data_IF_692245344712
#
_entry.id   IF_692245344712
#
_cell.length_a   1.000
_cell.length_b   1.000
_cell.length_c   1.000
_cell.angle_alpha   90.00
_cell.angle_beta   90.00
_cell.angle_gamma   90.00
#
_symmetry.space_group_name_H-M   'P 1'
#
loop_
_entity.id
_entity.type
_entity.pdbx_description
1 polymer ?
#
# COMPACT_ATOMS: atom_id res chain seq x y z
N UNK A 1 -4.73 9.93 31.77
CA UNK A 1 -4.38 8.95 30.48
C UNK A 1 -3.36 8.10 31.19
N UNK A 2 -4.36 6.52 31.37
CA UNK A 2 -3.29 5.76 32.02
C UNK A 2 -2.25 5.04 30.86
N UNK A 3 -1.01 5.32 31.12
CA UNK A 3 0.19 4.79 29.48
C UNK A 3 0.59 3.41 30.01
N UNK A 4 -0.10 2.92 29.15
CA UNK A 4 0.26 1.18 29.29
C UNK A 4 1.77 0.69 29.27
N UNK A 5 1.86 0.31 30.21
CA UNK A 5 3.39 -0.37 30.36
C UNK A 5 4.27 -0.94 29.26
N UNK A 6 3.41 -1.01 28.56
CA UNK A 6 4.03 -2.36 27.09
C UNK A 6 4.11 -1.46 25.75
N UNK A 7 3.97 0.04 26.04
CA UNK A 7 3.77 0.47 24.60
C UNK A 7 5.23 1.26 23.97
N UNK A 8 5.77 0.68 23.20
CA UNK A 8 6.50 1.54 22.76
C UNK A 8 6.42 3.07 21.80
N UNK A 9 6.56 4.11 23.42
CA UNK A 9 6.52 5.57 22.59
C UNK A 9 7.70 6.49 22.47
N UNK A 10 8.87 6.15 22.31
CA UNK A 10 10.30 6.84 21.97
C UNK A 10 10.91 6.16 21.11
N UNK A 11 11.14 4.96 20.56
CA UNK A 11 12.15 4.41 19.72
C UNK A 11 10.74 3.68 18.54
N UNK A 12 11.72 4.24 17.45
CA UNK A 12 11.50 4.05 16.38
C UNK A 12 11.81 2.58 15.61
N UNK A 13 13.36 2.59 16.31
CA UNK A 13 13.73 1.44 15.83
C UNK A 13 13.59 0.00 16.28
N UNK A 14 12.89 0.15 17.60
CA UNK A 14 11.85 -0.95 18.43
C UNK A 14 11.00 -1.00 17.64
N UNK A 15 9.59 -0.72 17.30
CA UNK A 15 9.04 -0.12 16.60
C UNK A 15 9.08 -1.08 15.43
N UNK A 16 9.93 -0.48 14.19
CA UNK A 16 9.79 -1.03 13.37
C UNK A 16 10.86 -2.64 13.45
N UNK A 17 11.47 -3.51 14.17
CA UNK A 17 11.78 -4.82 14.41
C UNK A 17 10.53 -5.85 15.12
N UNK A 18 9.81 -4.77 15.66
CA UNK A 18 8.69 -5.79 15.85
C UNK A 18 7.77 -5.94 14.74
N UNK A 19 7.20 -4.34 14.18
CA UNK A 19 6.82 -5.27 13.08
C UNK A 19 7.17 -6.13 11.87
N UNK A 20 8.74 -6.11 11.96
CA UNK A 20 9.34 -6.69 11.01
C UNK A 20 9.46 -8.54 11.30
N UNK A 21 8.88 -8.77 12.84
CA UNK A 21 9.22 -9.89 13.49
C UNK A 21 7.58 -10.26 13.65
N UNK A 22 6.49 -9.25 13.18
CA UNK A 22 5.39 -9.83 13.14
C UNK A 22 4.77 -10.31 11.91
N UNK A 23 5.54 -9.56 10.42
CA UNK A 23 5.42 -9.86 9.14
C UNK A 23 6.21 -11.21 8.80
N UNK A 24 7.42 -11.44 9.37
CA UNK A 24 8.14 -12.88 9.48
C UNK A 24 7.12 -14.11 10.29
N UNK A 25 5.82 -13.78 10.82
CA UNK A 25 5.00 -15.07 11.26
C UNK A 25 3.38 -15.08 10.60
N UNK A 26 4.22 -14.46 9.82
CA UNK A 26 1.83 -14.23 9.68
C UNK A 26 2.03 -14.61 8.20
N UNK A 27 1.72 -16.02 8.37
CA UNK A 27 1.92 -17.35 6.97
C UNK A 27 0.83 -18.02 7.52
N UNK A 28 0.25 -18.24 6.30
CA UNK A 28 -0.83 -19.22 6.84
C UNK A 28 -0.44 -20.84 5.84
N UNK A 29 -0.15 -21.63 7.59
CA UNK A 29 0.88 -22.92 6.54
C UNK A 29 -0.20 -24.06 6.19
N UNK A 30 -1.50 -24.16 6.26
CA UNK A 30 -2.55 -24.17 5.60
C UNK A 30 -3.16 -23.78 4.41
N UNK A 31 -2.49 -23.02 3.96
CA UNK A 31 -2.36 -22.23 2.10
C UNK A 31 -1.03 -22.19 1.89
N UNK A 32 -0.54 -23.32 1.64
CA UNK A 32 1.11 -22.82 1.22
C UNK A 32 1.81 -21.53 1.57
N UNK A 33 1.75 -21.50 2.73
CA UNK A 33 2.29 -20.52 3.85
C UNK A 33 1.98 -18.91 2.91
N UNK A 34 0.89 -18.38 1.96
CA UNK A 34 0.24 -17.20 1.30
C UNK A 34 0.12 -16.30 2.76
N UNK A 35 0.35 -15.06 3.01
CA UNK A 35 0.58 -14.20 4.49
C UNK A 35 -1.23 -13.73 4.74
N UNK A 36 -1.31 -13.65 5.56
CA UNK A 36 -2.48 -13.07 6.01
C UNK A 36 -2.85 -12.21 5.98
N UNK A 37 -3.96 -11.89 5.65
CA UNK A 37 -4.21 -10.33 5.69
C UNK A 37 -5.05 -9.62 6.68
N UNK A 38 -5.76 -10.37 7.49
CA UNK A 38 -6.44 -9.74 8.60
C UNK A 38 -5.84 -10.50 10.09
N UNK A 39 -6.18 -9.82 11.05
CA UNK A 39 -6.03 -10.74 12.32
C UNK A 39 -6.69 -9.71 13.51
N UNK A 40 -7.70 -10.73 14.39
CA UNK A 40 -8.59 -10.21 14.96
C UNK A 40 -7.94 -10.43 16.58
N UNK A 41 -7.71 -9.54 17.20
CA UNK A 41 -6.95 -9.93 18.82
C UNK A 41 -8.50 -10.19 19.85
N UNK A 42 -9.28 -9.56 19.79
CA UNK A 42 -10.64 -9.92 20.62
C UNK A 42 -12.01 -10.03 20.04
N UNK A 43 -12.70 -10.25 20.55
CA UNK A 43 -12.85 -11.38 21.84
C UNK A 43 -12.22 -12.71 21.16
N UNK A 44 -11.95 -13.11 20.11
CA UNK A 44 -11.39 -13.72 19.77
C UNK A 44 -9.73 -13.83 19.03
N UNK A 45 -8.94 -14.26 19.69
CA UNK A 45 -7.55 -14.08 18.58
C UNK A 45 -7.70 -15.23 17.40
N UNK A 46 -7.66 -14.48 16.03
CA UNK A 46 -7.83 -15.14 14.76
C UNK A 46 -6.77 -14.59 14.03
N UNK A 47 -6.30 -14.95 12.83
CA UNK A 47 -5.88 -14.91 11.88
C UNK A 47 -6.25 -15.35 10.33
N UNK A 48 -6.94 -14.40 9.55
CA UNK A 48 -8.02 -14.13 8.70
C UNK A 48 -7.48 -13.91 7.26
N UNK A 49 -7.74 -15.06 6.35
CA UNK A 49 -7.67 -14.57 4.98
C UNK A 49 -6.35 -14.70 4.13
N UNK A 50 -6.21 -15.86 3.33
CA UNK A 50 -5.12 -15.54 2.55
C UNK A 50 -5.29 -14.65 1.41
N UNK A 51 -4.07 -13.69 1.01
CA UNK A 51 -4.19 -12.68 -0.03
C UNK A 51 -2.92 -12.43 -1.04
N UNK A 52 -2.84 -13.56 -2.09
CA UNK A 52 -0.93 -13.64 -2.39
C UNK A 52 -1.28 -12.03 -3.11
N UNK A 53 -2.46 -11.64 -4.19
CA UNK A 53 -2.37 -10.57 -4.86
C UNK A 53 -1.79 -9.57 -3.66
N UNK A 54 -2.04 -9.24 -2.40
CA UNK A 54 -2.41 -8.02 -1.88
C UNK A 54 -1.19 -7.98 -0.60
N UNK A 55 -1.11 -9.43 0.05
CA UNK A 55 -0.20 -9.27 0.86
C UNK A 55 1.38 -8.82 1.27
N UNK A 56 1.31 -10.10 0.28
CA UNK A 56 3.48 -10.10 -0.42
C UNK A 56 3.98 -8.92 -0.40
N UNK A 57 3.82 -7.57 -1.23
CA UNK A 57 4.21 -6.81 -1.59
C UNK A 57 4.23 -5.70 -1.02
N UNK A 58 3.25 -5.49 0.06
CA UNK A 58 3.39 -4.93 1.22
C UNK A 58 4.24 -4.90 2.46
N UNK A 59 4.50 -6.36 2.41
CA UNK A 59 5.13 -6.61 3.59
C UNK A 59 6.95 -6.88 3.36
N UNK A 60 7.15 -6.97 1.86
CA UNK A 60 8.12 -7.10 1.25
C UNK A 60 8.56 -5.81 0.48
N UNK A 61 7.73 -4.39 0.48
CA UNK A 61 8.50 -3.16 1.00
C UNK A 61 8.88 -2.97 2.10
N UNK A 62 8.12 -3.07 2.95
CA UNK A 62 8.31 -2.42 4.11
C UNK A 62 9.66 -3.57 5.12
N UNK A 63 9.88 -4.49 4.54
CA UNK A 63 10.42 -5.65 5.27
C UNK A 63 11.90 -5.81 4.88
N UNK A 64 12.33 -4.94 3.53
CA UNK A 64 13.24 -4.95 2.57
C UNK A 64 13.88 -3.39 2.70
N UNK A 65 12.78 -2.34 3.04
CA UNK A 65 12.88 -1.50 3.25
C UNK A 65 13.77 -0.95 4.63
N UNK A 66 13.48 -1.42 5.40
CA UNK A 66 13.80 -1.48 6.85
C UNK A 66 14.49 -2.17 7.27
N UNK A 67 15.30 -3.33 6.55
CA UNK A 67 16.45 -3.87 6.49
C UNK A 67 17.61 -2.81 5.46
N UNK A 68 17.58 -2.33 4.44
CA UNK A 68 18.47 -1.16 4.50
C UNK A 68 18.34 -0.19 4.66
N UNK A 69 17.53 0.83 5.84
CA UNK A 69 17.44 1.77 6.72
C UNK A 69 17.94 1.38 7.70
N UNK A 70 17.92 0.49 8.55
CA UNK A 70 18.42 -0.10 9.67
C UNK A 70 19.91 -1.18 10.14
N UNK A 71 19.91 -1.82 8.99
CA UNK A 71 20.89 -3.24 8.70
C UNK A 71 20.79 -4.06 9.88
N UNK A 72 19.10 -4.93 9.75
CA UNK A 72 18.38 -5.69 10.37
C UNK A 72 18.96 -6.57 9.43
N UNK A 73 19.14 -8.30 10.37
CA UNK A 73 19.45 -9.29 9.65
C UNK A 73 18.01 -9.84 9.30
N UNK A 74 17.01 -10.08 8.25
CA UNK A 74 16.04 -10.46 8.24
C UNK A 74 16.21 -12.39 7.62
N UNK A 75 15.90 -13.27 7.88
CA UNK A 75 15.77 -14.58 7.70
C UNK A 75 15.28 -14.68 5.87
N UNK A 76 16.21 -14.74 4.86
CA UNK A 76 16.10 -15.08 3.78
C UNK A 76 14.64 -16.01 3.66
N UNK A 77 14.59 -16.98 3.79
CA UNK A 77 13.37 -17.96 3.84
C UNK A 77 11.83 -16.84 4.26
N UNK A 78 12.04 -16.28 4.80
CA UNK A 78 10.68 -15.46 5.36
C UNK A 78 10.66 -14.50 3.77
N UNK A 79 11.43 -13.98 3.16
CA UNK A 79 11.56 -12.98 2.29
C UNK A 79 11.45 -13.78 0.93
N UNK A 80 11.68 -15.35 0.76
CA UNK A 80 11.62 -16.23 -0.39
C UNK A 80 9.85 -16.64 0.22
N UNK A 81 9.35 -17.38 0.98
CA UNK A 81 7.53 -16.86 1.29
C UNK A 81 7.02 -16.08 0.43
N UNK A 82 7.30 -14.89 0.60
CA UNK A 82 6.68 -13.72 0.23
C UNK A 82 6.50 -13.44 -0.73
N UNK A 83 8.31 -14.01 -1.32
CA UNK A 83 8.57 -13.75 -2.78
C UNK A 83 7.70 -14.68 -3.72
N UNK A 84 7.68 -16.18 -3.65
CA UNK A 84 6.66 -17.01 -4.15
C UNK A 84 5.12 -16.35 -4.36
N UNK A 85 4.37 -15.57 -2.66
CA UNK A 85 3.35 -15.82 -2.89
C UNK A 85 3.14 -14.72 -3.54
N UNK A 86 3.95 -13.56 -3.82
CA UNK A 86 3.72 -12.57 -4.88
C UNK A 86 4.20 -12.98 -6.33
N UNK A 87 5.10 -13.33 -6.74
CA UNK A 87 5.32 -14.23 -8.09
C UNK A 87 4.01 -15.67 -8.58
N UNK A 88 3.12 -15.98 -7.59
CA UNK A 88 2.35 -16.95 -7.43
C UNK A 88 1.11 -15.89 -8.10
N UNK A 89 0.86 -14.90 -7.30
CA UNK A 89 -0.34 -13.79 -8.13
C UNK A 89 0.06 -13.54 -9.76
N UNK A 90 0.83 -13.39 -9.69
CA UNK A 90 1.59 -13.15 -11.56
C UNK A 90 1.80 -14.45 -12.49
N UNK A 91 1.46 -15.75 -12.15
CA UNK A 91 1.51 -16.20 -12.73
C UNK A 91 0.45 -17.06 -13.90
N UNK A 92 -0.01 -16.45 -13.88
CA UNK A 92 -1.46 -16.39 -14.78
C UNK A 92 -1.83 -15.10 -15.91
N UNK A 93 -1.22 -13.71 -15.47
CA UNK A 93 -0.77 -12.88 -16.46
C UNK A 93 0.15 -12.17 -15.56
N UNK A 94 0.87 -10.90 -16.45
CA UNK A 94 1.36 -9.93 -15.57
C UNK A 94 0.59 -8.88 -14.56
N UNK A 95 0.18 -9.42 -13.69
CA UNK A 95 -0.95 -8.63 -13.06
C UNK A 95 -1.52 -9.25 -11.67
N UNK A 96 -0.95 -8.52 -10.52
CA UNK A 96 -1.34 -9.33 -9.11
C UNK A 96 -2.74 -9.92 -9.04
N UNK A 97 -2.95 -11.06 -8.98
CA UNK A 97 -4.61 -11.81 -9.40
C UNK A 97 -4.37 -12.38 -8.02
N UNK A 98 -5.54 -13.07 -7.80
CA UNK A 98 -5.93 -13.66 -6.30
C UNK A 98 -6.89 -14.81 -6.79
N UNK A 99 -7.06 -16.07 -6.11
CA UNK A 99 -8.00 -16.77 -6.58
C UNK A 99 -9.26 -16.83 -6.14
N UNK A 100 -10.35 -17.57 -6.88
CA UNK A 100 -11.37 -16.69 -6.02
C UNK A 100 -12.29 -18.19 -5.33
N UNK A 101 -12.22 -17.69 -4.43
CA UNK A 101 -13.12 -18.81 -3.03
C UNK A 101 -12.46 -19.09 -1.89
N UNK A 102 -12.26 -20.17 -1.17
CA UNK A 102 -11.77 -20.58 0.16
C UNK A 102 -10.57 -21.53 -0.99
N UNK A 103 -8.94 -21.54 -0.07
CA UNK A 103 -8.13 -22.26 -0.48
C UNK A 103 -7.78 -22.70 0.47
N UNK A 104 -7.24 -24.14 0.22
CA UNK A 104 -6.67 -25.17 1.29
C UNK A 104 -5.35 -25.64 0.31
N UNK A 105 -4.34 -25.89 1.20
CA UNK A 105 -3.39 -26.41 0.39
C UNK A 105 -2.68 -25.43 -0.87
N UNK A 106 -2.49 -24.48 -1.01
CA UNK A 106 -2.32 -23.64 -2.18
C UNK A 106 -2.79 -24.17 -3.55
N UNK A 107 -4.24 -24.68 -3.76
CA UNK A 107 -5.01 -24.93 -4.49
C UNK A 107 -5.59 -23.71 -5.37
N UNK A 108 -5.79 -24.18 -6.63
CA UNK A 108 -6.58 -23.12 -7.27
C UNK A 108 -5.65 -22.10 -8.15
N UNK A 109 -6.07 -21.32 -9.02
CA UNK A 109 -5.34 -20.38 -9.92
C UNK A 109 -5.66 -19.08 -9.55
N UNK A 110 -4.81 -18.26 -9.43
CA UNK A 110 -4.94 -16.48 -9.32
C UNK A 110 -5.41 -16.12 -10.58
N UNK A 111 -6.41 -15.83 -10.62
CA UNK A 111 -7.35 -15.08 -12.33
C UNK A 111 -7.94 -13.79 -11.91
N UNK A 112 -8.75 -13.76 -10.67
CA UNK A 112 -9.21 -12.24 -10.53
C UNK A 112 -8.29 -11.15 -9.87
N UNK A 113 -8.35 -10.20 -10.76
CA UNK A 113 -7.71 -8.81 -10.31
C UNK A 113 -8.85 -8.20 -9.83
N UNK A 114 -8.24 -7.54 -8.34
CA UNK A 114 -8.91 -6.83 -7.51
C UNK A 114 -7.77 -5.46 -7.87
N UNK A 115 -8.25 -4.53 -8.51
CA UNK A 115 -7.82 -3.20 -9.10
C UNK A 115 -6.81 -2.43 -7.88
N UNK A 116 -7.23 -2.53 -7.09
CA UNK A 116 -6.55 -2.25 -5.84
C UNK A 116 -4.94 -2.62 -5.93
N UNK A 117 -5.07 -3.83 -6.14
CA UNK A 117 -3.85 -4.56 -6.03
C UNK A 117 -2.41 -4.23 -6.81
N UNK A 118 -3.00 -3.67 -7.28
CA UNK A 118 -2.14 -3.08 -8.03
C UNK A 118 -0.69 -2.54 -7.71
N UNK A 119 -1.12 -1.64 -6.77
CA UNK A 119 -0.02 -1.04 -6.11
C UNK A 119 0.49 -2.01 -4.97
N UNK A 120 0.09 -2.83 -4.77
CA UNK A 120 0.74 -3.93 -3.89
C UNK A 120 1.80 -4.99 -4.67
N UNK A 121 0.87 -5.53 -5.95
CA UNK A 121 2.25 -5.91 -6.94
C UNK A 121 3.34 -5.70 -7.55
N UNK A 122 2.79 -4.32 -7.57
CA UNK A 122 4.46 -3.26 -7.75
C UNK A 122 5.10 -2.90 -6.67
N UNK A 123 4.91 -2.64 -5.40
CA UNK A 123 5.69 -2.78 -4.58
C UNK A 123 6.30 -4.53 -4.17
N UNK A 124 6.03 -5.22 -4.51
CA UNK A 124 6.63 -6.17 -4.37
C UNK A 124 7.68 -6.80 -5.57
N UNK A 125 7.12 -5.97 -6.85
CA UNK A 125 7.96 -6.10 -8.03
C UNK A 125 9.34 -5.04 -8.03
N UNK A 126 9.09 -3.94 -7.50
CA UNK A 126 9.91 -2.63 -6.68
C UNK A 126 10.95 -3.33 -5.45
N UNK A 127 10.28 -4.29 -4.69
CA UNK A 127 11.28 -4.44 -3.72
C UNK A 127 12.34 -5.62 -3.74
N UNK A 128 11.93 -6.73 -4.38
CA UNK A 128 12.68 -7.45 -5.03
C UNK A 128 13.46 -7.40 -6.17
N UNK A 129 13.43 -6.24 -7.18
CA UNK A 129 14.29 -5.70 -8.14
C UNK A 129 15.15 -4.84 -7.49
N UNK A 130 14.59 -3.84 -6.64
CA UNK A 130 16.05 -3.14 -5.68
C UNK A 130 16.79 -3.37 -4.54
N UNK A 131 15.87 -4.22 -3.87
CA UNK A 131 17.18 -5.07 -3.04
C UNK A 131 17.54 -6.61 -2.89
N UNK A 132 16.77 -7.19 -3.69
CA UNK A 132 17.79 -8.75 -4.12
C UNK A 132 18.02 -8.81 -5.64
N UNK A 133 18.05 -7.50 -6.42
CA UNK A 133 18.13 -7.78 -8.10
C UNK A 133 17.55 -8.66 -9.34
N UNK A 134 16.37 -9.32 -8.38
CA UNK A 134 15.52 -9.84 -9.20
C UNK A 134 15.13 -9.64 -10.34
N UNK A 135 15.96 -10.26 -11.34
CA UNK A 135 15.31 -10.02 -12.79
C UNK A 135 14.14 -10.29 -13.49
N UNK A 136 13.87 -11.77 -12.63
CA UNK A 136 12.32 -11.88 -12.94
C UNK A 136 11.22 -11.09 -12.69
N UNK A 137 11.79 -10.63 -10.89
CA UNK A 137 10.66 -9.46 -10.56
C UNK A 137 10.97 -8.12 -11.90
N UNK A 138 11.69 -7.76 -12.71
CA UNK A 138 11.86 -6.79 -12.93
C UNK A 138 11.33 -7.04 -14.85
N UNK A 139 11.26 -8.33 -15.37
CA UNK A 139 10.62 -8.92 -16.40
C UNK A 139 8.88 -8.48 -16.33
N UNK A 140 8.14 -9.21 -14.92
CA UNK A 140 7.03 -9.11 -14.44
C UNK A 140 6.79 -7.64 -14.41
N UNK A 141 7.52 -6.96 -14.05
CA UNK A 141 7.11 -5.33 -13.73
C UNK A 141 7.28 -4.35 -15.13
N UNK A 142 7.71 -4.67 -15.80
CA UNK A 142 7.96 -4.08 -17.42
C UNK A 142 6.98 -5.28 -18.21
N UNK A 143 6.22 -6.23 -18.00
CA UNK A 143 5.17 -6.89 -19.25
C UNK A 143 4.21 -6.35 -17.99
N UNK A 144 4.11 -6.22 -16.99
CA UNK A 144 2.53 -5.24 -16.03
C UNK A 144 3.02 -4.09 -16.75
N UNK A 145 3.33 -3.15 -16.66
CA UNK A 145 3.41 -1.43 -17.52
C UNK A 145 3.03 -2.15 -18.45
N UNK A 146 3.19 -2.97 -19.59
CA UNK A 146 3.35 -3.43 -21.00
C UNK A 146 1.93 -3.11 -21.21
N UNK A 147 1.34 -4.05 -20.60
CA UNK A 147 -0.30 -4.43 -20.51
C UNK A 147 -1.09 -3.32 -19.80
N UNK A 148 -0.69 -2.78 -18.96
CA UNK A 148 -1.72 -1.42 -18.41
C UNK A 148 -1.32 -0.45 -19.69
N UNK A 149 -0.39 0.12 -20.53
CA UNK A 149 -0.58 0.44 -21.85
C UNK A 149 -1.50 0.21 -22.46
N UNK A 150 -1.78 -1.01 -23.02
CA UNK A 150 -2.52 -1.20 -24.61
C UNK A 150 -3.84 -1.75 -23.32
N UNK A 151 -4.28 -1.88 -22.21
CA UNK A 151 -5.68 -2.50 -21.83
C UNK A 151 -6.24 -1.57 -21.39
N UNK A 152 -5.56 -0.48 -20.37
CA UNK A 152 -5.94 0.63 -19.88
C UNK A 152 -6.07 2.02 -19.94
N UNK A 153 -4.66 2.23 -20.26
CA UNK A 153 -4.07 4.03 -20.50
C UNK A 153 -5.01 4.76 -22.32
N UNK A 154 -5.29 3.73 -22.89
CA UNK A 154 -5.90 4.29 -24.61
C UNK A 154 -7.16 5.02 -24.52
N UNK A 155 -7.96 4.40 -23.22
CA UNK A 155 -9.36 5.09 -22.83
C UNK A 155 -9.43 5.65 -21.15
N UNK A 156 -8.31 5.14 -20.32
CA UNK A 156 -8.24 5.58 -19.11
C UNK A 156 -9.21 4.53 -17.98
N UNK A 157 -9.62 3.54 -18.81
CA UNK A 157 -10.72 2.20 -18.55
C UNK A 157 -10.17 0.92 -18.58
N UNK A 158 -10.56 0.03 -18.39
CA UNK A 158 -10.18 -1.04 -18.67
C UNK A 158 -10.90 -1.43 -20.21
N UNK A 159 -10.50 -1.92 -20.93
CA UNK A 159 -10.98 -2.62 -21.91
C UNK A 159 -11.06 -3.87 -21.82
N UNK A 160 -12.29 -4.34 -20.73
CA UNK A 160 -12.44 -5.70 -19.93
C UNK A 160 -12.86 -6.91 -21.02
N UNK A 161 -13.80 -6.77 -22.34
CA UNK A 161 -14.46 -7.39 -22.92
C UNK A 161 -12.50 -7.93 -24.04
N UNK A 162 -11.80 -7.08 -24.20
CA UNK A 162 -10.49 -7.50 -25.20
C UNK A 162 -9.70 -8.10 -23.57
N UNK A 163 -9.39 -7.78 -22.62
CA UNK A 163 -8.70 -8.23 -21.58
C UNK A 163 -8.77 -9.65 -21.38
N UNK A 164 -10.55 -9.85 -21.15
CA UNK A 164 -11.11 -11.39 -20.73
C UNK A 164 -11.04 -12.07 -21.72
N UNK A 165 -10.79 -11.78 -22.90
CA UNK A 165 -10.68 -12.29 -24.36
C UNK A 165 -9.11 -12.89 -24.43
N UNK A 166 -7.78 -11.97 -24.64
CA UNK A 166 -6.72 -11.88 -24.88
C UNK A 166 -5.77 -12.70 -23.48
N UNK A 167 -6.66 -12.95 -22.03
CA UNK A 167 -5.82 -13.50 -21.16
C UNK A 167 -6.92 -14.09 -20.14
N UNK A 168 -6.50 -14.62 -19.16
CA UNK A 168 -7.15 -15.48 -18.06
C UNK A 168 -7.93 -14.28 -17.23
N UNK A 169 -7.33 -13.50 -17.46
CA UNK A 169 -8.08 -12.12 -16.09
C UNK A 169 -9.27 -12.46 -16.09
N UNK A 170 -10.03 -12.32 -14.80
CA UNK A 170 -11.33 -11.82 -14.68
C UNK A 170 -11.10 -10.48 -13.34
N UNK A 171 -11.81 -9.54 -14.46
CA UNK A 171 -11.44 -8.07 -13.24
C UNK A 171 -12.92 -8.27 -12.31
N UNK A 172 -13.16 -8.22 -11.35
CA UNK A 172 -13.51 -7.86 -10.07
C UNK A 172 -14.53 -6.88 -10.01
N UNK A 173 -15.53 -6.91 -10.26
CA UNK A 173 -16.52 -5.78 -10.46
C UNK A 173 -17.23 -5.44 -9.21
N UNK A 174 -16.81 -4.49 -8.52
CA UNK A 174 -16.91 -4.19 -7.23
C UNK A 174 -17.80 -2.67 -7.09
N UNK A 175 -18.35 -2.50 -8.13
CA UNK A 175 -19.74 -2.04 -8.29
C UNK A 175 -19.41 -0.02 -8.06
N UNK A 176 -18.21 0.24 -7.20
CA UNK A 176 -18.48 1.43 -6.68
C UNK A 176 -16.90 1.65 -6.60
N UNK A 177 -16.15 0.98 -7.13
CA UNK A 177 -14.72 1.77 -7.47
C UNK A 177 -14.26 2.88 -8.10
N UNK A 178 -13.83 3.63 -7.70
CA UNK A 178 -13.46 4.69 -8.60
C UNK A 178 -11.69 4.34 -9.33
N UNK A 179 -11.27 5.41 -10.06
CA UNK A 179 -10.08 5.07 -10.72
C UNK A 179 -8.75 5.50 -9.49
N UNK A 180 -9.19 6.27 -8.39
CA UNK A 180 -8.70 6.35 -7.21
C UNK A 180 -8.32 5.26 -5.97
N UNK A 181 -9.66 4.33 -6.04
CA UNK A 181 -9.19 3.20 -5.33
C UNK A 181 -8.81 1.64 -6.45
N UNK A 182 -8.66 2.13 -7.33
CA UNK A 182 -7.79 0.98 -8.61
C UNK A 182 -6.47 1.74 -8.77
N UNK A 183 -6.45 1.76 -10.21
CA UNK A 183 -4.80 2.37 -10.73
C UNK A 183 -4.12 3.19 -10.11
N UNK A 184 -4.78 3.91 -9.70
CA UNK A 184 -4.03 5.51 -9.17
C UNK A 184 -3.15 5.13 -8.16
N UNK A 185 -3.44 4.14 -6.93
CA UNK A 185 -2.78 3.65 -6.21
C UNK A 185 -1.04 2.61 -6.39
N UNK A 186 -1.11 2.66 -7.72
CA UNK A 186 0.15 2.13 -8.07
C UNK A 186 1.38 3.55 -8.66
N UNK A 187 0.83 4.78 -8.63
CA UNK A 187 1.91 5.88 -9.06
C UNK A 187 3.09 5.79 -8.15
N UNK A 188 3.23 5.19 -6.76
CA UNK A 188 4.26 5.36 -5.49
C UNK A 188 5.14 4.14 -5.63
N UNK A 189 4.31 3.05 -6.50
CA UNK A 189 5.87 1.73 -6.20
C UNK A 189 6.54 2.16 -7.68
N UNK A 190 5.68 2.31 -8.56
CA UNK A 190 6.63 2.65 -10.14
C UNK A 190 7.31 3.58 -10.04
N UNK A 191 6.75 5.06 -9.22
CA UNK A 191 7.98 6.16 -9.29
C UNK A 191 9.15 5.18 -8.55
N UNK A 192 9.30 4.65 -7.44
CA UNK A 192 10.09 3.58 -6.57
C UNK A 192 10.97 2.96 -7.50
N UNK A 193 9.95 1.95 -8.53
CA UNK A 193 11.08 1.11 -9.35
C UNK A 193 11.65 2.25 -10.30
N UNK A 194 11.43 3.37 -10.78
CA UNK A 194 11.87 4.21 -11.92
C UNK A 194 12.91 4.95 -11.13
N UNK A 195 13.28 4.86 -10.01
CA UNK A 195 14.11 5.27 -8.94
C UNK A 195 15.25 4.61 -8.98
N UNK A 196 14.91 3.11 -8.61
CA UNK A 196 15.48 1.96 -8.81
C UNK A 196 16.56 1.26 -9.44
N UNK A 197 16.04 1.71 -10.87
CA UNK A 197 16.15 1.44 -12.10
C UNK A 197 16.44 1.97 -13.17
N UNK A 198 16.08 3.23 -13.16
CA UNK A 198 16.02 4.29 -14.48
C UNK A 198 15.07 4.09 -15.34
N UNK A 199 14.33 2.75 -15.33
CA UNK A 199 13.44 2.01 -16.22
C UNK A 199 12.23 3.04 -16.85
N UNK A 200 12.04 4.17 -17.96
CA UNK A 200 11.73 4.97 -18.47
C UNK A 200 9.77 4.52 -18.26
N UNK A 201 9.95 3.31 -18.75
CA UNK A 201 8.31 3.24 -18.94
C UNK A 201 7.56 3.14 -17.64
N UNK A 202 7.79 3.46 -16.31
CA UNK A 202 7.13 3.27 -14.92
C UNK A 202 7.17 4.65 -14.60
N UNK A 203 8.26 5.45 -14.92
CA UNK A 203 7.68 6.98 -15.13
C UNK A 203 6.90 7.38 -15.92
N UNK A 204 6.79 6.84 -16.78
CA UNK A 204 5.24 7.28 -18.12
C UNK A 204 4.37 6.42 -17.63
N UNK A 205 4.27 5.64 -17.45
CA UNK A 205 3.15 5.49 -16.55
C UNK A 205 2.25 5.80 -15.63
N UNK A 206 3.86 6.04 -14.79
CA UNK A 206 2.52 7.40 -13.42
C UNK A 206 2.53 8.58 -13.70
N UNK A 207 3.21 8.60 -14.62
CA UNK A 207 2.81 10.17 -15.55
C UNK A 207 1.10 10.49 -16.14
N UNK A 208 0.84 9.02 -16.33
CA UNK A 208 -0.23 8.90 -17.48
C UNK A 208 -1.54 8.58 -16.08
N UNK A 209 -1.09 8.04 -15.25
CA UNK A 209 -1.74 7.84 -14.12
C UNK A 209 -2.42 9.20 -13.11
N UNK A 210 -0.85 10.05 -13.09
CA UNK A 210 -1.04 11.52 -12.29
C UNK A 210 -2.06 12.08 -12.99
N UNK A 211 -1.79 12.07 -14.36
CA UNK A 211 -2.45 13.12 -15.22
C UNK A 211 -4.05 13.29 -14.75
N UNK A 212 -4.44 11.76 -15.20
CA UNK A 212 -5.92 11.73 -14.91
C UNK A 212 -6.60 11.89 -13.10
N UNK A 213 -5.60 11.83 -12.36
CA UNK A 213 -5.09 11.89 -11.36
C UNK A 213 -5.60 13.46 -10.55
N UNK A 214 -5.08 14.23 -11.53
CA UNK A 214 -4.83 15.83 -10.84
C UNK A 214 -5.84 16.51 -11.66
N UNK A 215 -6.64 15.87 -13.21
CA UNK A 215 -7.64 16.46 -13.81
C UNK A 215 -8.77 16.16 -13.27
N UNK A 216 -9.24 15.04 -12.36
CA UNK A 216 -10.11 14.64 -12.31
C UNK A 216 -10.95 14.76 -10.40
N UNK A 217 -9.93 14.34 -9.92
CA UNK A 217 -9.95 14.14 -8.26
C UNK A 217 -9.15 15.47 -7.49
N UNK A 218 -7.54 15.40 -7.45
CA UNK A 218 -7.20 16.26 -6.57
C UNK A 218 -7.13 17.64 -7.62
N UNK A 219 -8.25 18.29 -7.36
CA UNK A 219 -8.83 19.60 -8.00
C UNK A 219 -7.70 20.49 -7.13
N UNK A 220 -7.82 21.52 -7.89
CA UNK A 220 -7.09 22.95 -7.84
C UNK A 220 -7.58 23.68 -6.06
N UNK A 221 -8.76 23.46 -5.81
CA UNK A 221 -9.49 23.58 -4.90
C UNK A 221 -8.96 22.98 -3.46
N UNK A 222 -8.15 21.94 -3.98
CA UNK A 222 -8.10 21.31 -2.57
C UNK A 222 -9.02 20.20 -1.72
N UNK A 223 -10.29 20.35 -2.37
CA UNK A 223 -11.46 19.80 -1.59
C UNK A 223 -11.41 17.92 -1.64
N UNK A 224 -12.04 17.80 -0.48
CA UNK A 224 -12.18 16.18 -0.43
C UNK A 224 -13.84 16.48 -1.05
N UNK A 225 -14.26 14.71 -1.62
CA UNK A 225 -15.74 14.52 -1.42
C UNK A 225 -15.72 13.00 -1.63
N UNK A 226 -16.45 11.97 -1.08
CA UNK A 226 -16.55 10.78 -0.90
C UNK A 226 -17.36 10.17 -2.64
N UNK A 227 -18.35 10.84 -3.08
CA UNK A 227 -18.28 10.73 -4.20
C UNK A 227 -17.58 10.73 -5.49
N UNK A 228 -16.63 11.33 -5.73
CA UNK A 228 -15.38 11.33 -6.25
C UNK A 228 -14.55 10.06 -5.70
N UNK A 229 -14.00 10.58 -4.62
CA UNK A 229 -12.71 9.77 -4.45
C UNK A 229 -13.16 8.33 -3.76
N UNK A 230 -14.63 7.88 -3.91
CA UNK A 230 -14.84 6.60 -3.76
C UNK A 230 -14.70 6.86 -1.65
N UNK A 231 -15.52 5.64 -1.27
CA UNK A 231 -15.86 5.45 0.56
C UNK A 231 -14.07 5.32 0.90
N UNK A 232 -13.59 4.42 0.29
CA UNK A 232 -12.06 3.80 0.73
C UNK A 232 -10.92 4.98 1.15
N UNK A 233 -10.40 5.26 2.42
CA UNK A 233 -9.68 6.59 2.48
C UNK A 233 -8.26 6.11 2.13
N UNK A 234 -7.66 5.05 2.58
CA UNK A 234 -6.57 4.60 2.50
C UNK A 234 -6.22 4.62 1.14
N UNK A 235 -7.13 4.41 0.22
CA UNK A 235 -6.80 4.72 -1.61
C UNK A 235 -6.64 6.35 -1.71
N UNK A 236 -7.21 7.13 -0.86
CA UNK A 236 -7.22 8.34 -1.39
C UNK A 236 -5.71 9.09 -0.27
N UNK A 237 -5.27 8.75 0.69
CA UNK A 237 -4.14 8.67 1.43
C UNK A 237 -2.90 8.12 0.59
N UNK A 238 -3.35 7.12 0.04
CA UNK A 238 -1.98 6.33 -0.90
C UNK A 238 -1.56 7.23 -1.97
N UNK A 239 -3.09 7.37 -2.82
CA UNK A 239 -3.04 8.04 -3.98
C UNK A 239 -1.99 9.94 -3.92
N UNK A 240 -2.36 10.21 -2.38
CA UNK A 240 -1.78 11.62 -2.02
C UNK A 240 -0.64 11.78 -2.00
N UNK A 241 -0.03 10.23 -1.02
CA UNK A 241 1.43 10.17 -0.92
C UNK A 241 2.49 9.65 -2.56
N UNK A 242 1.51 8.86 -2.93
CA UNK A 242 2.47 8.85 -4.10
C UNK A 242 2.42 10.00 -5.38
N UNK A 243 1.17 11.00 -5.41
CA UNK A 243 1.53 12.15 -5.99
C UNK A 243 2.69 13.09 -5.44
N UNK A 244 2.87 12.99 -4.02
CA UNK A 244 4.21 14.11 -3.70
C UNK A 244 5.61 12.89 -3.97
N UNK A 245 5.59 11.56 -3.93
CA UNK A 245 6.81 11.11 -4.11
C UNK A 245 6.71 11.52 -5.61
N UNK A 246 5.85 11.07 -6.76
CA UNK A 246 6.34 11.64 -8.07
C UNK A 246 6.82 12.76 -8.29
N UNK A 247 6.26 14.24 -7.82
CA UNK A 247 6.46 15.15 -7.77
C UNK A 247 8.21 15.87 -7.11
N UNK A 248 7.87 14.99 -5.75
CA UNK A 248 9.73 14.76 -5.40
C UNK A 248 10.79 14.38 -6.83
N UNK A 249 10.15 12.96 -7.31
CA UNK A 249 11.17 12.47 -8.14
C UNK A 249 11.33 13.70 -9.29
N UNK A 250 10.50 14.08 -9.76
CA UNK A 250 10.44 14.96 -11.27
C UNK A 250 10.84 16.41 -11.07
N UNK A 251 10.88 16.85 -9.56
CA UNK A 251 10.83 18.26 -9.43
C UNK A 251 10.05 19.48 -9.59
N UNK A 252 8.69 18.63 -10.31
CA UNK A 252 7.23 19.39 -10.56
C UNK A 252 6.65 20.03 -9.01
N UNK A 253 7.26 21.73 -9.31
CA UNK A 253 6.74 22.05 -8.11
C UNK A 253 4.81 22.85 -7.85
N UNK A 254 4.64 22.19 -9.09
CA UNK A 254 3.26 22.73 -9.86
C UNK A 254 2.26 21.31 -9.05
N UNK A 255 2.64 20.12 -9.40
CA UNK A 255 2.06 18.97 -8.70
C UNK A 255 2.04 19.09 -7.51
N UNK A 256 3.32 19.13 -6.43
CA UNK A 256 3.94 19.70 -5.37
C UNK A 256 2.90 20.44 -4.80
N UNK A 257 2.53 21.95 -5.27
CA UNK A 257 1.61 22.58 -4.59
C UNK A 257 0.21 21.52 -4.78
N UNK A 258 -0.20 21.05 -5.55
CA UNK A 258 -1.37 20.56 -5.63
C UNK A 258 -1.83 19.28 -4.13
N UNK A 259 -0.50 18.37 -4.27
CA UNK A 259 -0.60 17.66 -2.63
C UNK A 259 -0.93 18.17 -1.81
N UNK A 260 -0.25 19.54 -1.72
CA UNK A 260 -0.02 20.47 -0.15
C UNK A 260 -1.43 20.98 -0.23
N UNK A 261 -2.14 21.58 -1.30
CA UNK A 261 -3.54 22.00 -1.35
C UNK A 261 -4.65 21.27 -1.19
N UNK A 262 -4.36 19.96 -1.39
CA UNK A 262 -5.09 18.69 -0.33
C UNK A 262 -4.63 18.45 0.77
N UNK A 263 -3.52 18.25 0.91
CA UNK A 263 -3.05 17.62 2.34
C UNK A 263 -3.35 19.40 3.43
N UNK A 264 -3.88 20.39 2.66
CA UNK A 264 -4.20 21.48 4.12
C UNK A 264 -5.71 21.96 4.47
N UNK A 265 -6.56 21.19 2.82
CA UNK A 265 -7.93 21.37 2.89
C UNK A 265 -8.76 19.99 3.00
N UNK A 266 -8.89 19.12 2.13
CA UNK A 266 -9.45 18.38 1.64
C UNK A 266 -9.52 16.92 2.73
N UNK A 267 -7.81 16.76 3.06
CA UNK A 267 -7.13 15.65 4.27
C UNK A 267 -7.88 15.50 5.32
N UNK A 268 -8.37 16.93 5.83
CA UNK A 268 -8.86 17.40 7.33
C UNK A 268 -10.53 17.19 6.96
N UNK A 269 -11.10 16.57 5.96
CA UNK A 269 -12.54 15.82 6.25
C UNK A 269 -12.32 14.14 6.24
N UNK A 270 -10.84 13.77 6.62
CA UNK A 270 -10.68 12.40 6.68
C UNK A 270 -9.86 11.97 7.62
N UNK A 271 -9.32 12.93 8.79
CA UNK A 271 -8.65 12.84 9.94
C UNK A 271 -8.60 13.52 10.51
N UNK A 272 -8.66 13.06 11.85
CA UNK A 272 -8.53 14.07 13.07
C UNK A 272 -7.51 15.33 13.22
N UNK A 273 -7.39 15.69 14.86
CA UNK A 273 -6.23 16.27 15.29
C UNK A 273 -5.24 15.86 15.22
N UNK A 274 -5.21 14.42 16.08
CA UNK A 274 -4.25 14.03 16.36
C UNK A 274 -3.40 12.59 15.07
N UNK A 275 -4.18 12.72 13.88
CA UNK A 275 -3.65 12.58 12.52
C UNK A 275 -4.41 11.00 12.03
N UNK A 276 -5.25 10.87 13.03
CA UNK A 276 -6.12 9.14 12.94
C UNK A 276 -7.17 9.76 11.92
N UNK A 277 -7.40 8.73 11.08
CA UNK A 277 -7.86 8.79 9.94
C UNK A 277 -9.07 7.54 9.73
N UNK A 278 -10.59 7.61 9.20
CA UNK A 278 -11.25 6.87 9.30
C UNK A 278 -11.23 5.63 8.04
N UNK A 279 -11.46 4.66 8.26
CA UNK A 279 -11.60 3.65 7.08
C UNK A 279 -12.11 3.69 6.04
N UNK A 280 -13.05 4.11 6.35
CA UNK A 280 -14.62 4.42 5.31
C UNK A 280 -15.37 5.53 6.00
N UNK A 281 -15.54 6.43 4.57
CA UNK A 281 -15.68 7.58 4.53
C UNK A 281 -17.87 8.14 4.21
N UNK A 282 -18.01 6.71 3.79
CA UNK A 282 -19.77 6.89 3.81
C UNK A 282 -20.60 6.59 4.65
N UNK A 283 -21.28 7.60 4.93
CA UNK A 283 -22.04 7.67 5.91
C UNK A 283 -22.72 6.57 6.52
N UNK A 284 -23.38 5.99 5.55
CA UNK A 284 -24.00 4.14 6.53
C UNK A 284 -23.43 3.59 6.65
N UNK A 285 -21.78 3.62 6.63
CA UNK A 285 -21.15 2.08 7.11
C UNK A 285 -19.66 3.30 7.62
N UNK A 286 -20.02 4.26 8.27
CA UNK A 286 -18.86 5.32 9.28
C UNK A 286 -18.90 4.47 10.32
N UNK A 287 -18.35 3.07 9.93
CA UNK A 287 -17.76 2.30 11.55
C UNK A 287 -16.61 3.76 11.86
N UNK A 288 -16.68 4.17 13.15
CA UNK A 288 -15.74 5.24 13.53
C UNK A 288 -14.23 4.57 13.62
N UNK A 289 -14.05 3.14 13.05
CA UNK A 289 -12.67 2.16 13.19
C UNK A 289 -11.88 3.10 12.05
N UNK A 290 -10.75 3.59 12.62
CA UNK A 290 -9.73 3.70 11.72
C UNK A 290 -8.51 3.17 11.57
N UNK A 291 -8.06 3.67 10.29
CA UNK A 291 -7.07 2.51 9.56
C UNK A 291 -5.33 3.06 9.57
N UNK A 292 -4.54 2.61 10.09
CA UNK A 292 -3.45 2.93 10.64
C UNK A 292 -2.57 3.11 8.90
N UNK A 293 -3.12 2.38 7.73
CA UNK A 293 -2.02 2.75 6.49
C UNK A 293 -2.54 4.22 6.37
N UNK A 294 -3.19 4.75 6.27
CA UNK A 294 -3.85 6.26 6.23
C UNK A 294 -3.02 6.98 7.03
N UNK A 295 -2.36 6.93 8.20
CA UNK A 295 -1.42 7.17 8.73
C UNK A 295 0.01 7.53 8.25
N UNK A 296 0.22 6.02 7.90
CA UNK A 296 1.40 6.32 7.01
C UNK A 296 1.72 6.62 6.09
N UNK A 297 1.04 7.17 4.98
CA UNK A 297 0.61 7.69 4.24
C UNK A 297 0.39 9.25 4.19
N UNK A 298 0.30 9.61 5.07
CA UNK A 298 0.21 10.82 5.66
C UNK A 298 1.58 11.97 6.26
N UNK A 299 2.03 10.87 6.76
CA UNK A 299 3.52 10.99 7.28
C UNK A 299 4.82 11.34 6.26
N UNK A 300 4.40 10.35 5.64
CA UNK A 300 4.89 10.44 4.46
C UNK A 300 4.92 11.26 3.65
N UNK A 301 4.15 11.72 3.00
CA UNK A 301 3.20 13.07 2.47
C UNK A 301 3.95 14.50 3.06
N UNK A 302 3.93 14.35 4.85
CA UNK A 302 4.26 15.51 5.50
C UNK A 302 5.70 15.78 5.10
N UNK A 303 6.45 14.53 4.94
CA UNK A 303 7.87 14.36 5.32
C UNK A 303 8.91 14.74 3.78
N UNK A 304 7.60 14.55 3.12
CA UNK A 304 8.08 15.14 1.23
C UNK A 304 7.98 16.57 1.37
N UNK A 305 7.21 17.08 1.64
CA UNK A 305 6.33 18.38 1.69
C UNK A 305 7.46 19.23 2.61
N UNK A 306 7.54 18.71 3.17
CA UNK A 306 8.78 19.01 4.86
C UNK A 306 10.03 19.49 4.03
N UNK A 307 10.46 18.68 3.30
CA UNK A 307 11.85 18.43 2.96
C UNK A 307 11.70 19.69 1.46
N UNK A 308 10.76 20.06 0.88
CA UNK A 308 10.29 21.31 -0.61
C UNK A 308 9.91 22.38 0.06
N UNK A 309 10.32 22.60 1.17
CA UNK A 309 9.95 23.81 1.80
C UNK A 309 9.06 24.53 2.67
N UNK A 310 7.94 23.20 3.23
CA UNK A 310 6.91 23.35 3.83
C UNK A 310 6.90 22.91 5.31
N UNK A 311 8.03 23.35 6.10
CA UNK A 311 8.29 22.56 7.23
C UNK A 311 6.97 22.56 8.41
N UNK A 312 6.31 23.52 7.53
CA UNK A 312 5.06 23.24 9.01
C UNK A 312 4.24 21.73 9.10
N UNK A 313 4.15 21.42 7.85
CA UNK A 313 3.55 19.87 7.64
C UNK A 313 4.44 18.87 8.23
N UNK A 314 5.61 18.79 8.47
CA UNK A 314 6.44 18.18 9.05
C UNK A 314 6.61 17.97 10.38
N UNK A 315 6.44 19.48 11.35
CA UNK A 315 6.17 19.83 12.18
C UNK A 315 4.77 19.08 13.18
N UNK A 316 3.93 19.29 11.98
CA UNK A 316 2.52 18.77 12.46
C UNK A 316 2.29 17.09 13.04
N UNK A 317 3.29 16.68 11.94
CA UNK A 317 3.48 15.57 11.71
C UNK A 317 4.13 15.06 12.88
N UNK A 318 5.28 15.53 12.62
CA UNK A 318 6.20 14.85 14.09
C UNK A 318 5.60 15.22 15.92
N UNK A 319 4.79 16.60 16.13
CA UNK A 319 3.79 16.73 17.32
C UNK A 319 3.03 16.12 17.51
N UNK A 320 1.92 15.35 16.71
CA UNK A 320 1.18 14.71 16.90
C UNK A 320 0.58 14.00 16.21
N UNK A 321 1.17 13.34 15.05
CA UNK A 321 1.33 11.88 14.89
C UNK A 321 2.40 10.94 15.14
N UNK A 322 3.37 11.70 16.19
CA UNK A 322 4.07 10.81 17.39
C UNK A 322 3.24 10.30 18.51
N UNK A 323 2.18 10.91 18.32
CA UNK A 323 1.07 10.66 19.56
C UNK A 323 0.29 9.04 19.10
N UNK A 324 0.33 9.08 17.89
CA UNK A 324 -0.30 7.99 17.17
C UNK A 324 0.79 6.74 17.07
N UNK A 325 2.17 6.98 17.04
CA UNK A 325 3.01 5.64 17.88
C UNK A 325 2.80 5.23 19.62
N UNK A 326 1.80 6.38 20.02
CA UNK A 326 1.76 5.88 21.19
C UNK A 326 0.37 5.46 21.32
N UNK A 327 -0.09 5.46 20.19
CA UNK A 327 -1.82 4.52 19.92
C UNK A 327 -1.95 3.35 19.45
N UNK A 328 -0.72 3.45 18.20
CA UNK A 328 -0.45 1.93 17.37
C UNK A 328 0.02 1.10 18.28
N UNK A 329 0.63 1.30 19.02
CA UNK A 329 1.23 0.22 20.42
C UNK A 329 -0.37 -0.36 21.47
N UNK A 330 -1.47 0.38 21.11
CA UNK A 330 -2.30 -0.41 21.16
C UNK A 330 -2.86 -1.89 20.31
N UNK A 331 -2.33 -2.45 19.87
CA UNK A 331 -2.03 -3.69 19.20
C UNK A 331 -1.12 -4.04 20.34
N UNK A 332 -2.09 -4.41 21.39
CA UNK A 332 -1.33 -5.04 22.57
C UNK A 332 -0.92 -6.55 22.12
N UNK A 333 0.55 -6.92 21.74
CA UNK A 333 1.20 -7.82 21.81
C UNK A 333 1.85 -7.80 23.33
N UNK A 334 1.01 -8.40 24.30
CA UNK A 334 2.03 -8.34 25.71
C UNK A 334 3.35 -9.10 25.82
N UNK A 335 4.29 -8.87 26.39
CA UNK A 335 5.62 -9.22 26.39
C UNK A 335 5.92 -10.64 27.25
N UNK A 336 4.69 -11.11 27.67
CA UNK A 336 4.88 -12.55 28.22
C UNK A 336 4.20 -13.56 27.60
N UNK A 337 3.84 -13.20 26.26
CA UNK A 337 3.10 -14.53 25.43
C UNK A 337 4.59 -15.10 25.01
N UNK A 338 5.76 -14.57 24.76
CA UNK A 338 7.03 -15.49 24.12
C UNK A 338 7.40 -16.44 24.81
N UNK A 339 7.19 -16.54 25.96
CA UNK A 339 7.60 -17.77 27.23
C UNK A 339 6.69 -19.06 27.33
N UNK A 340 5.32 -18.88 26.15
CA UNK A 340 4.58 -20.24 26.64
C UNK A 340 4.76 -21.04 24.96
N UNK A 341 5.35 -20.50 24.00
CA UNK A 341 5.23 -20.95 22.84
C UNK A 341 6.84 -21.92 23.15
N UNK A 342 6.89 -23.02 23.64
CA UNK A 342 8.07 -24.14 23.07
C UNK A 342 7.52 -25.10 23.13
#
# INVERSE_FOLDING_TARGET
MVQLRDVNTTDIGDAIRLGCQAMSRAFNTDDADIPYGGAQVRPEAFLGGSMEGHMPGRLLNAMLAAEDAMGLDLDEEVIDKHAHAAFFSYSRAPLPLQRIGQHINGEGDPIELQEHNLREGFHALYALTAFRKSERAMELAAASIDLLFDYWVPKEQWDRVRLERDTPVRLRDSGEATFIQGPARAIGPLVKLYQATGYQPALDLATALKDKAVREFFLDDGSFATERFGSHVHSTTCAMSSLAQLAECTGDAELMQRVRRFYDRGLWDLRDQIGWSIEVSSRPTLCRRGEANNTGDIIETALILGRRGHPYCAAICCRRNCAMFRLSSNQIIPRGWMASAR
#
